data_IF_602118926520
#
_entry.id   IF_602118926520
#
_cell.length_a   1.000
_cell.length_b   1.000
_cell.length_c   1.000
_cell.angle_alpha   90.00
_cell.angle_beta   90.00
_cell.angle_gamma   90.00
#
_symmetry.space_group_name_H-M   'P 1'
#
loop_
_entity.id
_entity.type
_entity.pdbx_description
1 polymer ?
#
# COMPACT_ATOMS: atom_id res chain seq x y z
N UNK A 1 -16.48 8.22 -45.93
CA UNK A 1 -17.15 6.80 -47.17
C UNK A 1 -16.57 7.45 -48.63
N UNK A 2 -16.90 8.32 -49.42
CA UNK A 2 -16.70 8.31 -50.60
C UNK A 2 -15.16 8.65 -50.93
N UNK A 3 -14.39 8.78 -49.91
CA UNK A 3 -12.88 8.68 -50.89
C UNK A 3 -12.52 6.88 -50.59
N UNK A 4 -13.36 6.45 -50.13
CA UNK A 4 -12.98 4.61 -49.73
C UNK A 4 -13.44 4.25 -50.98
N UNK A 5 -15.11 4.54 -51.68
CA UNK A 5 -15.25 4.27 -52.43
C UNK A 5 -14.89 4.78 -53.87
N UNK A 6 -14.29 5.65 -54.05
CA UNK A 6 -13.90 6.31 -54.95
C UNK A 6 -12.21 5.51 -54.93
N UNK A 7 -11.70 5.16 -54.27
CA UNK A 7 -10.00 4.45 -54.40
C UNK A 7 -11.09 3.17 -54.73
N UNK A 8 -11.75 2.44 -54.38
CA UNK A 8 -12.36 0.84 -54.69
C UNK A 8 -12.79 1.11 -56.27
N UNK A 9 -13.80 2.15 -56.61
CA UNK A 9 -14.28 2.24 -57.91
C UNK A 9 -13.06 2.82 -58.71
N UNK A 10 -12.05 2.98 -58.62
CA UNK A 10 -10.34 3.27 -59.27
C UNK A 10 -9.57 2.01 -59.20
N UNK A 11 -9.77 1.18 -58.41
CA UNK A 11 -8.60 0.14 -58.14
C UNK A 11 -9.80 -1.31 -58.68
N UNK A 12 -11.35 -1.31 -58.57
CA UNK A 12 -11.98 -2.42 -59.00
C UNK A 12 -12.38 -2.15 -60.72
N UNK A 13 -12.04 -1.69 -61.24
CA UNK A 13 -12.77 -1.69 -62.72
C UNK A 13 -12.16 -2.22 -63.61
N UNK A 14 -12.70 -2.48 -64.29
CA UNK A 14 -11.76 -3.75 -65.54
C UNK A 14 -10.21 -3.18 -66.72
N UNK A 15 -10.24 -1.88 -66.08
CA UNK A 15 -8.98 -1.19 -66.84
C UNK A 15 -8.01 -1.49 -66.17
N UNK A 16 -7.51 -1.97 -65.09
CA UNK A 16 -6.39 -2.86 -64.27
C UNK A 16 -5.87 -4.06 -65.06
N UNK A 17 -6.79 -4.82 -65.55
CA UNK A 17 -6.09 -5.51 -66.74
C UNK A 17 -4.86 -4.65 -67.24
N UNK A 18 -5.19 -3.70 -68.28
CA UNK A 18 -4.37 -2.95 -68.52
C UNK A 18 -3.62 -1.31 -68.10
N UNK A 19 -3.96 -1.55 -67.00
CA UNK A 19 -3.72 -0.16 -66.33
C UNK A 19 -1.93 -0.77 -65.28
N UNK A 20 -0.72 -0.63 -65.72
CA UNK A 20 0.55 -0.60 -65.42
C UNK A 20 0.76 -0.31 -63.88
N UNK A 21 0.80 -1.05 -62.71
CA UNK A 21 0.86 -0.35 -61.72
C UNK A 21 2.31 0.55 -61.49
N UNK A 22 1.17 2.54 -61.44
CA UNK A 22 1.90 2.97 -61.29
C UNK A 22 3.21 3.44 -60.45
N UNK A 23 4.15 3.10 -61.50
CA UNK A 23 5.88 2.78 -60.62
C UNK A 23 6.41 4.04 -60.03
N UNK A 24 5.30 5.55 -59.90
CA UNK A 24 5.66 6.03 -58.70
C UNK A 24 5.27 5.59 -57.68
N UNK A 25 4.29 5.59 -57.33
CA UNK A 25 3.37 4.61 -56.33
C UNK A 25 3.77 3.63 -55.57
N UNK A 26 4.27 2.37 -56.49
CA UNK A 26 5.15 1.16 -55.94
C UNK A 26 6.86 1.76 -55.92
N UNK A 27 7.20 2.87 -56.29
CA UNK A 27 8.57 3.20 -55.60
C UNK A 27 8.46 3.86 -54.41
N UNK A 28 7.40 4.99 -54.14
CA UNK A 28 7.50 5.46 -53.46
C UNK A 28 6.66 4.61 -52.15
N UNK A 29 6.16 3.70 -52.02
CA UNK A 29 5.76 2.45 -51.33
C UNK A 29 7.03 1.92 -50.45
N UNK A 30 7.92 1.31 -51.71
CA UNK A 30 9.34 0.66 -51.24
C UNK A 30 10.04 1.62 -50.87
N UNK A 31 10.28 3.01 -51.08
CA UNK A 31 11.01 4.04 -50.11
C UNK A 31 10.98 4.12 -48.62
N UNK A 32 9.72 3.90 -48.49
CA UNK A 32 9.12 4.49 -46.87
C UNK A 32 9.38 3.55 -46.66
N UNK A 33 9.13 1.58 -47.18
CA UNK A 33 9.14 0.56 -46.39
C UNK A 33 10.92 0.69 -45.80
N UNK A 34 11.72 0.73 -47.16
CA UNK A 34 13.11 1.25 -46.30
C UNK A 34 13.54 2.00 -45.54
N UNK A 35 13.05 3.73 -45.76
CA UNK A 35 13.53 4.17 -45.07
C UNK A 35 13.01 3.74 -43.18
N UNK A 36 11.55 2.94 -43.42
CA UNK A 36 11.35 2.56 -41.86
C UNK A 36 11.85 1.35 -41.29
N UNK A 37 12.51 0.50 -42.16
CA UNK A 37 13.79 -0.34 -42.10
C UNK A 37 14.63 0.49 -41.26
N UNK A 38 15.55 1.13 -42.02
CA UNK A 38 16.51 1.85 -41.90
C UNK A 38 16.29 2.24 -40.36
N UNK A 39 15.17 3.37 -39.96
CA UNK A 39 15.00 3.78 -38.76
C UNK A 39 14.98 2.47 -37.41
N UNK A 40 14.27 1.36 -37.66
CA UNK A 40 14.30 0.27 -36.56
C UNK A 40 15.20 -0.52 -36.12
N UNK A 41 16.16 -0.62 -37.84
CA UNK A 41 17.57 -1.12 -37.65
C UNK A 41 18.58 -0.41 -37.08
N UNK A 42 18.57 1.17 -36.82
CA UNK A 42 19.19 1.88 -36.50
C UNK A 42 18.68 2.30 -34.59
N UNK A 43 17.61 2.19 -34.46
CA UNK A 43 16.97 2.19 -32.79
C UNK A 43 17.61 0.36 -32.30
N UNK A 44 17.34 -0.07 -33.26
CA UNK A 44 17.98 -2.00 -32.53
C UNK A 44 19.72 -1.53 -32.20
N UNK A 45 20.41 -0.84 -33.18
CA UNK A 45 21.37 -1.00 -32.77
C UNK A 45 21.90 -0.19 -31.67
N UNK A 46 21.18 1.02 -31.42
CA UNK A 46 21.45 1.91 -30.16
C UNK A 46 20.94 1.26 -28.87
N UNK A 47 20.26 0.27 -29.00
CA UNK A 47 19.30 -0.87 -27.96
C UNK A 47 20.52 -1.55 -27.59
N UNK A 48 21.26 -2.25 -28.91
CA UNK A 48 22.37 -2.56 -28.25
C UNK A 48 23.42 -2.04 -27.54
N UNK A 49 23.94 -0.73 -27.92
CA UNK A 49 24.57 -0.31 -27.35
C UNK A 49 24.39 0.44 -25.73
N UNK A 50 23.08 0.30 -25.59
CA UNK A 50 22.96 0.89 -24.26
C UNK A 50 22.46 -0.65 -23.12
N UNK A 51 22.25 -1.76 -23.87
CA UNK A 51 22.95 -2.72 -23.35
C UNK A 51 24.30 -3.36 -23.29
N UNK A 52 25.45 -2.72 -23.75
CA UNK A 52 26.53 -2.74 -23.93
C UNK A 52 27.03 -3.76 -24.73
N UNK A 53 26.56 -3.75 -25.86
CA UNK A 53 27.23 -4.74 -27.04
C UNK A 53 27.36 -3.84 -28.24
N UNK A 54 27.79 -4.62 -28.93
CA UNK A 54 28.72 -4.13 -30.30
C UNK A 54 29.61 -2.55 -29.65
N UNK A 55 29.87 -2.42 -29.20
CA UNK A 55 30.54 -0.92 -28.29
C UNK A 55 31.94 -1.08 -29.52
N UNK A 56 32.50 -1.86 -29.76
CA UNK A 56 33.64 -1.62 -30.51
C UNK A 56 33.63 -0.77 -31.75
N UNK A 57 32.57 -0.47 -32.56
CA UNK A 57 32.27 0.40 -33.05
C UNK A 57 32.37 2.20 -32.67
N UNK A 58 32.48 2.14 -31.11
CA UNK A 58 32.44 3.51 -31.22
C UNK A 58 33.54 4.53 -30.63
N UNK A 59 33.85 5.43 -30.56
CA UNK A 59 34.91 5.71 -30.41
C UNK A 59 34.67 6.43 -28.83
N UNK A 60 36.30 6.37 -27.99
CA UNK A 60 35.97 7.13 -26.24
C UNK A 60 35.08 8.52 -26.59
N UNK A 61 34.73 9.08 -27.13
CA UNK A 61 33.80 10.21 -26.83
C UNK A 61 32.12 9.97 -27.02
N UNK A 62 32.40 9.18 -28.12
CA UNK A 62 30.72 8.39 -28.17
C UNK A 62 30.45 7.32 -27.01
N UNK A 63 31.57 6.46 -26.58
CA UNK A 63 31.10 5.95 -25.14
C UNK A 63 30.84 6.57 -24.00
N UNK A 64 32.01 7.59 -24.02
CA UNK A 64 31.60 8.38 -22.52
C UNK A 64 30.26 9.03 -22.76
N UNK A 65 29.50 9.03 -23.82
CA UNK A 65 28.50 9.96 -24.05
C UNK A 65 27.37 9.34 -23.37
N UNK A 66 27.66 7.94 -24.22
CA UNK A 66 26.63 6.77 -24.26
C UNK A 66 26.58 6.62 -22.18
N UNK A 67 27.68 6.44 -21.93
CA UNK A 67 27.77 6.47 -20.38
C UNK A 67 27.11 7.32 -19.47
N UNK A 68 27.17 8.40 -20.15
CA UNK A 68 26.32 9.43 -19.38
C UNK A 68 25.03 9.13 -19.68
N UNK A 69 24.56 8.96 -20.56
CA UNK A 69 23.15 8.99 -20.61
C UNK A 69 22.44 7.97 -20.07
N UNK A 70 23.17 6.84 -19.84
CA UNK A 70 22.84 5.42 -19.30
C UNK A 70 22.73 5.96 -17.57
N UNK A 71 23.91 6.49 -17.24
CA UNK A 71 23.85 6.98 -15.80
C UNK A 71 22.75 8.06 -15.66
N UNK A 72 22.78 9.02 -15.96
CA UNK A 72 21.20 9.99 -15.97
C UNK A 72 19.61 9.07 -15.88
N UNK A 73 19.86 7.95 -16.75
CA UNK A 73 18.38 7.31 -17.48
C UNK A 73 18.30 6.68 -15.96
N UNK A 74 19.39 6.11 -15.65
CA UNK A 74 19.82 5.01 -14.11
C UNK A 74 19.10 5.85 -12.88
N UNK A 75 20.24 7.02 -12.75
CA UNK A 75 19.41 7.89 -11.76
C UNK A 75 17.85 8.34 -11.60
N UNK A 76 17.20 8.67 -12.61
CA UNK A 76 15.93 8.93 -13.26
C UNK A 76 15.33 8.46 -12.62
N UNK A 77 15.43 6.58 -12.96
CA UNK A 77 14.90 5.36 -12.48
C UNK A 77 15.40 4.71 -10.82
N UNK A 78 16.22 5.24 -10.59
CA UNK A 78 16.42 5.25 -8.73
C UNK A 78 14.96 6.26 -8.20
N UNK A 79 15.30 7.84 -8.40
CA UNK A 79 14.79 8.33 -7.96
C UNK A 79 13.14 8.45 -7.92
N UNK A 80 12.24 7.68 -9.09
CA UNK A 80 11.22 7.80 -8.79
C UNK A 80 10.92 6.52 -8.17
N UNK A 81 11.33 5.82 -7.90
CA UNK A 81 11.46 4.41 -7.33
C UNK A 81 11.45 4.76 -6.14
N UNK A 82 12.66 5.52 -5.89
CA UNK A 82 12.83 6.17 -4.12
C UNK A 82 11.18 7.11 -3.93
N UNK A 83 10.85 7.89 -4.50
CA UNK A 83 9.48 8.92 -4.73
C UNK A 83 8.23 7.98 -4.45
N UNK A 84 8.05 6.65 -4.86
CA UNK A 84 6.90 6.10 -4.66
C UNK A 84 7.36 5.17 -3.47
N UNK A 85 8.09 4.64 -3.18
CA UNK A 85 8.87 4.55 -1.82
C UNK A 85 8.43 4.83 -0.75
N UNK A 86 8.83 6.26 -0.39
CA UNK A 86 8.75 7.47 0.62
C UNK A 86 6.86 7.63 0.53
N UNK A 87 6.20 7.78 -0.81
CA UNK A 87 5.27 7.84 -0.84
C UNK A 87 4.26 6.45 -0.01
N UNK A 88 4.98 5.50 -0.09
CA UNK A 88 4.03 3.94 0.59
C UNK A 88 4.38 4.24 1.46
N UNK A 89 5.40 4.54 2.31
CA UNK A 89 5.91 4.58 3.51
C UNK A 89 4.67 5.63 4.59
N UNK A 90 4.67 6.35 3.97
CA UNK A 90 3.71 8.11 4.55
C UNK A 90 2.59 7.41 4.28
N UNK A 91 1.85 6.67 3.49
CA UNK A 91 0.62 6.10 2.92
C UNK A 91 0.27 5.41 4.31
N UNK A 92 1.19 4.51 4.78
CA UNK A 92 1.42 3.50 5.91
C UNK A 92 1.02 4.34 7.51
N UNK A 93 2.09 4.50 7.57
CA UNK A 93 2.56 5.37 8.75
C UNK A 93 0.79 6.41 9.08
N UNK A 94 0.21 7.30 7.70
CA UNK A 94 -0.75 8.00 8.09
C UNK A 94 -2.55 6.93 8.65
N UNK A 95 -2.26 5.61 8.17
CA UNK A 95 -3.15 4.42 8.41
C UNK A 95 -3.11 4.07 9.70
N UNK A 96 -1.59 4.11 10.31
CA UNK A 96 -0.96 3.50 11.70
C UNK A 96 -1.62 4.65 12.74
N UNK A 97 -1.43 5.68 12.52
CA UNK A 97 -1.53 6.97 12.50
C UNK A 97 -3.21 6.90 13.48
N UNK A 98 -4.29 7.24 12.40
CA UNK A 98 -5.50 6.87 12.47
C UNK A 98 -6.20 5.33 12.82
N UNK A 99 -5.74 4.60 12.51
CA UNK A 99 -6.13 3.46 13.60
C UNK A 99 -5.65 3.15 14.67
N UNK A 100 -4.52 3.77 15.47
CA UNK A 100 -4.26 4.13 16.77
C UNK A 100 -4.79 5.37 17.45
N UNK A 101 -5.43 6.14 16.65
CA UNK A 101 -6.64 6.76 17.14
C UNK A 101 -8.31 6.50 17.32
N UNK A 102 -8.27 5.87 16.36
CA UNK A 102 -9.67 4.91 16.54
C UNK A 102 -9.63 4.21 17.46
N UNK A 103 -8.55 3.22 17.65
CA UNK A 103 -8.35 2.39 18.64
C UNK A 103 -8.41 2.84 20.34
N UNK A 104 -7.99 3.68 20.44
CA UNK A 104 -7.58 4.47 21.86
C UNK A 104 -9.25 5.39 21.84
N UNK A 105 -9.92 5.83 20.99
CA UNK A 105 -11.44 6.58 20.92
C UNK A 105 -12.50 5.11 21.61
N UNK A 106 -12.08 3.70 21.28
CA UNK A 106 -12.83 2.85 21.44
C UNK A 106 -12.55 2.20 22.89
N UNK A 107 -11.34 2.66 23.49
CA UNK A 107 -10.84 1.78 24.17
C UNK A 107 -11.25 3.19 25.54
N UNK A 108 -11.66 4.15 25.25
CA UNK A 108 -12.59 5.43 26.28
C UNK A 108 -13.74 4.78 26.16
N UNK A 109 -14.40 4.48 25.14
CA UNK A 109 -15.77 4.64 25.00
C UNK A 109 -16.16 3.39 25.83
N UNK A 110 -15.45 2.36 25.85
CA UNK A 110 -15.60 0.96 26.66
C UNK A 110 -15.26 0.94 27.87
N UNK A 111 -14.26 1.91 28.30
CA UNK A 111 -13.77 2.16 30.13
C UNK A 111 -15.17 2.81 30.62
N UNK A 112 -15.71 3.82 29.64
CA UNK A 112 -16.86 4.52 29.97
C UNK A 112 -18.19 4.03 30.02
N UNK A 113 -18.54 2.54 28.88
CA UNK A 113 -19.68 2.07 29.28
C UNK A 113 -19.56 0.97 30.68
N UNK A 114 -18.56 0.54 30.37
CA UNK A 114 -17.92 0.10 32.35
C UNK A 114 -18.43 0.51 33.17
N UNK A 115 -18.11 2.00 33.06
CA UNK A 115 -18.15 2.85 34.67
C UNK A 115 -19.85 2.89 34.69
N UNK A 116 -19.82 3.17 33.72
CA UNK A 116 -21.92 3.25 33.73
C UNK A 116 -22.55 2.04 34.00
N UNK A 117 -22.35 0.96 33.76
CA UNK A 117 -22.99 -0.38 34.25
C UNK A 117 -22.68 -0.22 35.09
N UNK A 118 -21.21 -0.59 36.00
CA UNK A 118 -21.35 -0.53 37.68
C UNK A 118 -22.15 0.54 38.00
N UNK A 119 -22.09 1.79 37.96
CA UNK A 119 -22.78 3.11 38.37
C UNK A 119 -24.50 2.10 38.66
N UNK A 120 -24.97 1.63 37.18
CA UNK A 120 -26.02 1.60 37.60
C UNK A 120 -26.26 0.11 38.20
N UNK A 121 -25.70 -0.58 38.42
CA UNK A 121 -26.03 -1.84 39.03
C UNK A 121 -25.51 -1.44 40.68
N UNK A 122 -24.98 -0.26 40.71
CA UNK A 122 -24.87 0.04 42.22
C UNK A 122 -26.08 0.87 42.78
N UNK A 123 -26.27 1.70 41.82
CA UNK A 123 -27.27 2.57 41.98
C UNK A 123 -28.84 1.41 42.11
N UNK A 124 -28.87 0.06 41.68
CA UNK A 124 -30.06 -0.52 41.62
C UNK A 124 -30.28 -1.46 42.64
N UNK A 125 -28.32 -1.63 43.37
CA UNK A 125 -28.59 -2.38 44.76
C UNK A 125 -28.89 -1.45 45.79
N UNK A 126 -28.97 0.02 45.47
CA UNK A 126 -29.09 0.91 47.37
C UNK A 126 -30.72 1.02 46.56
N UNK A 127 -31.84 0.99 45.85
CA UNK A 127 -33.30 0.79 45.66
C UNK A 127 -33.95 -0.45 46.31
N UNK A 128 -32.91 -1.48 45.78
CA UNK A 128 -33.48 -2.75 46.54
C UNK A 128 -33.80 -3.04 47.74
N UNK A 129 -33.32 -2.23 48.33
CA UNK A 129 -33.06 -2.12 50.09
C UNK A 129 -34.34 -2.15 50.84
N UNK A 130 -35.33 -3.08 50.82
CA UNK A 130 -36.74 -2.94 51.50
C UNK A 130 -36.25 -1.66 52.80
N UNK A 131 -37.26 -0.60 52.74
CA UNK A 131 -37.88 0.44 53.48
C UNK A 131 -38.44 -0.45 54.96
N UNK A 132 -37.88 -0.93 55.88
CA UNK A 132 -38.23 -1.71 57.24
C UNK A 132 -37.46 -1.00 58.56
N UNK A 133 -37.65 -0.18 59.18
CA UNK A 133 -37.91 -0.02 60.36
C UNK A 133 -38.94 0.33 61.52
N UNK A 134 -38.75 0.41 62.74
CA UNK A 134 -38.08 -1.10 63.74
C UNK A 134 -39.31 -1.32 64.38
N UNK A 135 -38.64 -2.75 64.85
CA UNK A 135 -39.41 -3.92 66.14
C UNK A 135 -38.11 -3.65 67.06
N UNK A 136 -38.09 -2.88 68.25
CA UNK A 136 -37.19 -3.57 69.47
C UNK A 136 -37.70 -4.69 69.79
N UNK A 137 -36.49 -5.97 70.07
CA UNK A 137 -36.69 -6.28 71.28
C UNK A 137 -35.14 -6.85 71.44
N UNK A 138 -34.42 -6.47 72.77
CA UNK A 138 -33.77 -7.07 74.21
C UNK A 138 -32.38 -8.19 73.35
N UNK A 139 -30.98 -7.35 73.91
CA UNK A 139 -29.92 -8.32 74.53
C UNK A 139 -30.25 -9.67 75.27
N UNK A 140 -29.00 -10.54 74.41
CA UNK A 140 -28.17 -11.19 74.99
C UNK A 140 -26.78 -10.97 74.58
N UNK A 141 -25.79 -10.96 75.41
CA UNK A 141 -24.45 -10.48 75.66
C UNK A 141 -23.96 -12.11 75.62
N UNK A 142 -22.95 -12.66 74.34
CA UNK A 142 -21.71 -13.15 74.52
C UNK A 142 -20.86 -12.99 73.64
N UNK A 143 -19.60 -12.59 74.12
CA UNK A 143 -18.28 -12.59 74.00
C UNK A 143 -17.34 -13.74 72.96
N UNK A 144 -16.92 -13.44 71.79
CA UNK A 144 -15.70 -13.46 71.10
C UNK A 144 -14.70 -12.39 69.77
N UNK A 145 -13.65 -12.79 70.38
CA UNK A 145 -12.83 -11.30 69.84
C UNK A 145 -12.92 -11.32 68.13
N UNK A 146 -11.92 -10.53 67.72
CA UNK A 146 -11.90 -9.90 66.22
C UNK A 146 -10.67 -10.91 65.89
N UNK A 147 -10.75 -11.35 64.31
CA UNK A 147 -9.34 -11.45 63.75
C UNK A 147 -8.65 -10.32 63.23
N UNK A 148 -7.92 -9.97 63.22
CA UNK A 148 -6.97 -8.68 63.09
C UNK A 148 -6.74 -8.86 61.50
N UNK A 149 -7.02 -8.07 60.43
CA UNK A 149 -6.44 -7.26 59.16
C UNK A 149 -5.07 -7.20 58.85
N UNK A 150 -4.36 -8.65 58.48
CA UNK A 150 -2.91 -7.96 58.14
C UNK A 150 -2.85 -7.07 56.72
N UNK A 151 -2.36 -6.06 56.71
CA UNK A 151 -2.10 -5.26 55.26
C UNK A 151 -0.68 -6.56 54.64
N UNK A 152 -0.64 -7.16 53.53
CA UNK A 152 0.05 -7.55 52.80
C UNK A 152 0.88 -6.41 52.33
N UNK A 153 1.55 -5.38 52.55
CA UNK A 153 3.01 -4.70 51.83
C UNK A 153 4.05 -5.61 50.89
N UNK A 154 3.32 -5.50 49.77
CA UNK A 154 4.13 -5.37 48.62
C UNK A 154 4.63 -4.58 47.72
N UNK A 155 5.96 -4.62 47.71
CA UNK A 155 7.04 -3.63 47.45
C UNK A 155 7.18 -3.52 45.92
N UNK A 156 7.52 -2.64 44.63
CA UNK A 156 7.43 -2.86 43.79
C UNK A 156 8.38 -4.06 42.75
N UNK A 157 8.70 -4.98 42.48
CA UNK A 157 8.96 -5.44 41.45
C UNK A 157 8.86 -5.30 39.79
N UNK A 158 10.22 -4.58 39.56
CA UNK A 158 10.13 -4.30 37.64
C UNK A 158 9.79 -4.85 36.99
N UNK A 159 9.09 -4.25 35.85
CA UNK A 159 8.41 -4.85 34.91
C UNK A 159 9.59 -5.73 34.46
N UNK A 160 8.68 -7.01 33.88
CA UNK A 160 9.25 -7.90 33.28
C UNK A 160 8.97 -7.55 31.44
N UNK A 161 10.26 -7.10 30.62
CA UNK A 161 10.13 -6.98 29.10
C UNK A 161 9.35 -7.45 28.73
N UNK A 162 8.55 -6.16 27.26
CA UNK A 162 7.42 -5.96 26.86
C UNK A 162 7.82 -7.69 26.35
N UNK A 163 7.26 -9.05 26.37
CA UNK A 163 6.41 -10.41 25.77
C UNK A 163 6.13 -9.66 24.56
N UNK A 164 6.04 -9.66 22.91
CA UNK A 164 5.30 -9.12 22.11
C UNK A 164 3.97 -10.13 22.04
N UNK A 165 3.01 -9.95 22.50
CA UNK A 165 1.25 -10.47 22.37
C UNK A 165 1.51 -11.70 21.15
N UNK A 166 0.73 -13.11 21.97
CA UNK A 166 0.60 -14.19 21.27
C UNK A 166 0.06 -14.26 19.66
N UNK A 167 -0.79 -12.95 19.40
CA UNK A 167 -1.15 -12.75 17.75
C UNK A 167 0.06 -12.30 16.81
N UNK A 168 1.39 -11.88 17.44
CA UNK A 168 2.01 -11.74 16.38
C UNK A 168 2.92 -12.60 16.09
N UNK A 169 3.05 -13.85 16.69
CA UNK A 169 3.88 -15.03 16.09
C UNK A 169 3.17 -15.78 15.67
N UNK A 170 2.12 -15.70 14.73
CA UNK A 170 1.53 -16.82 13.97
C UNK A 170 1.72 -16.52 12.03
N UNK A 171 2.87 -16.64 11.63
CA UNK A 171 3.08 -16.69 10.37
C UNK A 171 4.42 -17.85 10.35
N UNK A 172 4.05 -19.25 10.55
CA UNK A 172 4.88 -20.35 10.19
C UNK A 172 4.57 -21.37 10.61
N UNK A 173 3.20 -22.35 9.91
CA UNK A 173 3.62 -23.67 9.16
C UNK A 173 2.13 -24.19 8.94
N UNK A 174 1.59 -24.36 7.24
CA UNK A 174 0.26 -25.07 7.22
C UNK A 174 0.51 -24.74 5.22
#
# INVERSE_FOLDING_TARGET
MERILQRYELYSGPERELVVPDPELQGSWCFESNQLKAKVEALQKAQRHFMGEDLESLNIKELQHLEQLVEVGLNQVITRKSHLQFDSISDIQRKVVALQEENNMMWVTLKEKEQAALSLSHHHSLWDHPQHQPLYQSATSTSSSPPSFTPTVEEPALPPATKLPAWMLSHKNG
#
